data_IF_115727813864
#
_entry.id   IF_115727813864
#
_cell.length_a   1.000
_cell.length_b   1.000
_cell.length_c   1.000
_cell.angle_alpha   90.00
_cell.angle_beta   90.00
_cell.angle_gamma   90.00
#
_symmetry.space_group_name_H-M   'P 1'
#
loop_
_entity.id
_entity.type
_entity.pdbx_description
1 polymer ?
#
# COMPACT_ATOMS: atom_id res chain seq x y z
N UNK A 1 -9.88 31.79 22.86
CA UNK A 1 -9.20 31.16 22.00
C UNK A 1 -9.44 29.69 21.00
N UNK A 2 -9.48 29.87 19.91
CA UNK A 2 -9.70 28.94 18.72
C UNK A 2 -8.46 27.98 19.32
N UNK A 3 -9.31 27.13 19.56
CA UNK A 3 -7.91 25.14 19.09
C UNK A 3 -7.57 25.42 18.25
N UNK A 4 -6.33 25.69 17.47
CA UNK A 4 -5.27 25.44 15.73
C UNK A 4 -5.68 23.75 16.03
N UNK A 5 -6.49 23.47 15.09
CA UNK A 5 -6.12 22.14 14.51
C UNK A 5 -4.86 22.04 13.21
N UNK A 6 -3.83 21.06 14.70
CA UNK A 6 -2.80 20.75 13.80
C UNK A 6 -3.05 19.89 12.72
N UNK A 7 -3.41 20.31 11.07
CA UNK A 7 -3.42 18.95 10.18
C UNK A 7 -2.39 18.68 10.18
N UNK A 8 -2.49 16.61 9.75
CA UNK A 8 -1.85 15.80 9.59
C UNK A 8 -0.49 16.17 8.63
N UNK A 9 0.62 15.65 9.47
CA UNK A 9 1.87 16.55 8.91
C UNK A 9 2.78 14.94 7.74
N UNK A 10 1.53 15.05 6.96
CA UNK A 10 1.99 14.43 5.43
C UNK A 10 0.96 12.88 5.01
N UNK A 11 0.32 12.67 4.12
CA UNK A 11 -0.31 11.60 4.04
C UNK A 11 0.45 10.37 4.59
N UNK A 12 -0.34 9.17 4.89
CA UNK A 12 -0.10 7.86 5.74
C UNK A 12 -0.39 6.79 4.80
N UNK A 13 0.41 5.45 5.13
CA UNK A 13 0.33 4.99 4.08
C UNK A 13 0.55 3.44 5.08
N UNK A 14 0.00 1.68 4.67
CA UNK A 14 0.60 1.15 5.33
C UNK A 14 -0.02 -0.08 4.31
N UNK A 15 0.70 -1.24 4.32
CA UNK A 15 -0.08 -2.43 3.66
C UNK A 15 -0.19 -3.04 4.47
N UNK A 16 -1.51 -4.13 3.69
CA UNK A 16 -2.16 -4.99 4.27
C UNK A 16 -2.19 -6.50 3.31
N UNK A 17 -1.87 -7.38 4.31
CA UNK A 17 -2.07 -8.71 4.02
C UNK A 17 -3.40 -9.74 4.29
N UNK A 18 -4.24 -9.86 2.83
CA UNK A 18 -5.56 -10.80 2.92
C UNK A 18 -5.55 -11.76 3.57
N UNK A 19 -6.45 -12.15 4.42
CA UNK A 19 -6.90 -13.01 4.76
C UNK A 19 -7.32 -14.64 3.92
N UNK A 20 -7.60 -14.23 2.96
CA UNK A 20 -8.76 -15.22 1.65
C UNK A 20 -7.44 -15.57 1.68
N UNK A 21 -7.65 -16.83 0.54
CA UNK A 21 -6.71 -17.49 0.01
C UNK A 21 -5.58 -18.25 0.54
N UNK A 22 -5.37 -18.06 2.32
CA UNK A 22 -4.20 -18.31 2.16
C UNK A 22 -2.77 -17.15 2.52
N UNK A 23 -2.96 -16.27 1.81
CA UNK A 23 -1.98 -15.07 1.41
C UNK A 23 -1.54 -15.14 2.29
N UNK A 24 -1.06 -14.76 3.08
CA UNK A 24 0.01 -15.01 4.60
C UNK A 24 1.20 -16.52 4.19
N UNK A 25 0.40 -17.54 3.71
CA UNK A 25 1.52 -18.78 3.29
C UNK A 25 1.25 -18.60 2.13
N UNK A 26 0.87 -18.48 1.09
CA UNK A 26 1.18 -18.34 -0.26
C UNK A 26 2.18 -17.11 -0.68
N UNK A 27 1.97 -16.15 -0.05
CA UNK A 27 3.05 -14.90 -0.42
C UNK A 27 3.90 -14.16 0.93
N UNK A 28 5.12 -14.79 0.75
CA UNK A 28 5.94 -14.86 1.99
C UNK A 28 6.86 -13.93 1.90
N UNK A 29 7.17 -13.44 0.40
CA UNK A 29 7.96 -11.63 0.71
C UNK A 29 7.42 -10.86 -0.41
N UNK A 30 7.18 -10.12 0.47
CA UNK A 30 6.39 -8.66 -0.71
C UNK A 30 7.20 -7.14 -0.74
N UNK A 31 6.62 -6.22 -1.27
CA UNK A 31 7.31 -4.99 -1.34
C UNK A 31 5.85 -4.08 -2.04
N UNK A 32 5.64 -3.08 -1.65
CA UNK A 32 4.99 -1.90 -1.51
C UNK A 32 5.33 -0.94 -1.82
N UNK A 33 6.28 -0.48 -2.78
CA UNK A 33 6.61 0.79 -2.91
C UNK A 33 5.70 2.32 -3.60
N UNK A 34 5.74 3.03 -2.97
CA UNK A 34 5.15 4.49 -3.50
C UNK A 34 5.92 5.59 -3.41
N UNK A 35 5.19 6.03 -4.70
CA UNK A 35 6.62 7.22 -5.75
C UNK A 35 5.28 8.19 -5.79
N UNK A 36 5.08 9.67 -5.15
CA UNK A 36 4.47 10.63 -5.50
C UNK A 36 4.50 10.93 -7.00
N UNK A 37 3.28 11.48 -7.40
CA UNK A 37 3.93 10.96 -9.35
C UNK A 37 3.79 12.41 -9.55
N UNK A 38 3.79 13.74 -8.29
CA UNK A 38 4.22 15.19 -8.88
C UNK A 38 5.30 15.54 -8.12
N UNK A 39 5.98 14.51 -7.55
CA UNK A 39 7.16 15.31 -6.16
C UNK A 39 7.88 14.00 -6.17
N UNK A 40 8.95 14.42 -5.62
CA UNK A 40 10.32 14.14 -5.04
C UNK A 40 10.32 12.88 -3.80
N UNK A 41 9.43 12.34 -4.04
CA UNK A 41 9.20 11.15 -2.39
C UNK A 41 8.98 10.05 -2.96
N UNK A 42 9.51 9.11 -2.14
CA UNK A 42 9.36 8.07 -2.41
C UNK A 42 9.37 6.94 -1.36
N UNK A 43 9.41 5.80 -0.70
CA UNK A 43 9.52 5.19 0.13
C UNK A 43 8.79 3.16 -0.61
N UNK A 44 9.20 2.45 0.74
CA UNK A 44 8.45 1.44 0.49
C UNK A 44 8.53 0.96 2.08
N UNK A 45 7.00 -0.07 1.98
CA UNK A 45 6.72 -1.22 2.97
C UNK A 45 6.85 -2.76 2.65
N UNK A 46 7.28 -3.59 3.25
CA UNK A 46 7.56 -4.38 3.23
C UNK A 46 7.71 -6.10 3.93
N UNK A 47 7.93 -7.10 3.63
CA UNK A 47 7.51 -7.94 4.46
C UNK A 47 8.52 -8.60 5.44
N UNK A 48 9.66 -7.63 5.71
CA UNK A 48 10.73 -7.19 6.92
C UNK A 48 10.23 -6.32 7.61
N UNK A 49 9.54 -5.54 7.59
CA UNK A 49 8.91 -4.85 8.43
C UNK A 49 6.96 -4.81 7.84
N UNK A 50 6.31 -5.40 8.47
CA UNK A 50 5.01 -5.94 7.39
C UNK A 50 4.00 -4.54 8.54
N UNK A 51 4.48 -4.22 9.62
CA UNK A 51 3.69 -3.12 10.69
C UNK A 51 4.55 -1.76 10.29
N UNK A 52 5.25 -1.05 9.90
CA UNK A 52 5.55 -0.19 9.08
C UNK A 52 4.34 0.57 8.48
N UNK A 53 4.11 1.67 9.07
CA UNK A 53 3.35 2.88 8.21
C UNK A 53 4.24 3.95 8.16
N UNK A 54 4.15 4.28 6.72
CA UNK A 54 4.79 5.28 5.96
C UNK A 54 4.09 6.58 6.09
N UNK A 55 4.94 7.89 6.07
CA UNK A 55 4.40 9.24 6.63
C UNK A 55 5.20 9.95 5.41
N UNK A 56 4.36 11.01 4.49
CA UNK A 56 5.02 11.72 3.95
C UNK A 56 5.45 13.18 4.81
N UNK A 57 6.25 13.73 4.50
CA UNK A 57 6.90 15.15 5.08
C UNK A 57 5.25 16.47 4.96
N UNK A 58 4.27 16.24 5.43
CA UNK A 58 3.62 17.61 4.41
C UNK A 58 2.90 17.26 3.43
N UNK A 59 3.03 16.46 2.68
CA UNK A 59 2.75 16.01 1.93
C UNK A 59 1.37 15.61 1.26
N UNK A 60 0.74 15.58 -0.23
CA UNK A 60 -0.36 15.02 -0.32
C UNK A 60 -0.31 14.85 -1.68
N UNK A 61 -1.21 13.80 -2.40
CA UNK A 61 -1.87 13.55 -3.77
C UNK A 61 -2.26 12.55 -4.22
N UNK A 62 -1.37 12.04 -5.52
CA UNK A 62 -1.52 10.95 -5.93
C UNK A 62 -0.29 9.98 -5.98
N UNK A 63 -0.25 8.86 -5.62
CA UNK A 63 1.05 8.40 -5.29
C UNK A 63 1.21 7.04 -6.41
N UNK A 64 2.20 6.56 -7.64
CA UNK A 64 2.24 5.28 -7.85
C UNK A 64 2.40 4.55 -7.16
N UNK A 65 1.91 3.29 -7.37
CA UNK A 65 2.11 1.66 -6.67
C UNK A 65 3.10 0.93 -7.28
N UNK A 66 3.86 0.61 -6.63
CA UNK A 66 4.70 -0.58 -7.45
C UNK A 66 4.27 -1.90 -6.11
N UNK A 67 3.85 -2.86 -6.64
CA UNK A 67 4.14 -3.88 -5.49
C UNK A 67 4.56 -4.99 -6.80
N UNK A 68 5.93 -5.33 -5.76
CA UNK A 68 6.05 -6.96 -5.90
C UNK A 68 6.15 -7.91 -4.94
N UNK A 69 5.98 -9.25 -5.19
CA UNK A 69 5.84 -10.03 -4.28
C UNK A 69 6.17 -11.87 -4.85
N UNK A 70 6.69 -12.47 -3.48
CA UNK A 70 7.07 -14.32 -3.92
C UNK A 70 5.89 -15.34 -3.24
N UNK A 71 5.90 -16.17 -3.58
CA UNK A 71 5.45 -17.22 -2.77
C UNK A 71 6.30 -18.42 -3.32
N UNK A 72 5.56 -19.69 -2.61
CA UNK A 72 6.32 -20.91 -2.58
C UNK A 72 6.24 -21.48 -4.03
N UNK A 73 4.97 -20.89 -4.67
CA UNK A 73 4.71 -21.43 -6.09
C UNK A 73 4.46 -20.62 -7.20
N UNK A 74 4.76 -19.56 -6.78
CA UNK A 74 5.16 -18.78 -7.90
C UNK A 74 6.29 -17.83 -7.25
N UNK A 75 7.46 -17.41 -8.66
CA UNK A 75 8.61 -16.87 -8.50
C UNK A 75 8.39 -15.17 -8.09
N UNK A 76 9.48 -14.64 -7.81
CA UNK A 76 9.24 -13.09 -7.39
C UNK A 76 8.54 -12.28 -8.94
N UNK A 77 7.74 -11.77 -8.82
CA UNK A 77 7.15 -10.33 -10.10
C UNK A 77 6.09 -9.28 -9.31
N UNK A 78 6.65 -8.23 -10.37
CA UNK A 78 5.69 -7.14 -10.02
C UNK A 78 4.19 -8.02 -10.22
N UNK A 79 2.92 -7.67 -9.10
CA UNK A 79 1.92 -8.14 -9.20
C UNK A 79 0.89 -7.10 -10.13
N UNK A 80 -0.06 -7.37 -10.62
CA UNK A 80 -1.09 -6.81 -11.27
C UNK A 80 -2.09 -6.59 -10.50
N UNK A 81 -2.99 -4.87 -10.01
CA UNK A 81 -3.65 -4.38 -9.47
C UNK A 81 -5.34 -5.57 -9.43
N UNK A 82 -6.35 -5.55 -9.01
CA UNK A 82 -7.38 -6.22 -9.04
C UNK A 82 -8.55 -5.12 -10.32
N UNK A 83 -9.40 -5.99 -10.97
CA UNK A 83 -10.14 -5.47 -11.92
C UNK A 83 -10.70 -3.88 -11.83
N UNK A 84 -11.31 -3.99 -10.74
CA UNK A 84 -12.46 -2.90 -10.59
C UNK A 84 -11.07 -2.15 -9.14
N UNK A 85 -9.54 -2.23 -8.95
CA UNK A 85 -9.00 -1.35 -8.03
C UNK A 85 -7.95 -0.20 -9.34
N UNK A 86 -7.71 0.78 -8.28
CA UNK A 86 -6.95 1.35 -9.00
C UNK A 86 -5.59 1.34 -9.16
N UNK A 87 -4.82 1.71 -10.20
CA UNK A 87 -3.44 0.71 -9.80
C UNK A 87 -2.65 1.93 -8.73
N UNK A 88 -2.93 3.19 -9.09
CA UNK A 88 -2.52 4.06 -7.94
C UNK A 88 -3.31 4.29 -6.77
N UNK A 89 -2.54 5.19 -5.85
CA UNK A 89 -3.07 5.71 -4.48
C UNK A 89 -3.11 6.97 -4.40
N UNK A 90 -4.37 7.55 -3.75
CA UNK A 90 -4.21 8.97 -3.76
C UNK A 90 -4.82 9.12 -2.25
N UNK A 91 -3.67 10.47 -1.20
CA UNK A 91 -4.39 10.68 -0.06
C UNK A 91 -4.02 11.86 0.15
N UNK A 92 -5.05 12.64 0.62
CA UNK A 92 -5.14 14.04 1.79
C UNK A 92 -3.54 13.99 2.83
N UNK A 93 -3.24 15.19 3.13
CA UNK A 93 -2.49 15.37 4.13
C UNK A 93 -2.47 14.81 5.36
N UNK A 94 -3.52 14.48 6.07
CA UNK A 94 -3.79 14.04 7.08
C UNK A 94 -4.80 12.47 6.84
N UNK A 95 -5.20 11.95 6.41
CA UNK A 95 -5.04 11.03 5.70
C UNK A 95 -4.64 9.30 5.93
N UNK A 96 -4.67 8.17 5.66
CA UNK A 96 -4.76 7.18 5.59
C UNK A 96 -5.10 6.60 4.43
N UNK A 97 -3.75 5.85 3.10
CA UNK A 97 -4.67 5.32 2.62
C UNK A 97 -3.88 3.82 2.75
N UNK A 98 -4.12 2.50 2.09
CA UNK A 98 -4.29 1.63 2.14
C UNK A 98 -3.84 0.69 0.84
N UNK A 99 -2.28 0.18 0.73
CA UNK A 99 -2.62 -1.28 -0.82
C UNK A 99 -2.47 -2.51 0.08
N UNK A 100 -3.64 -3.31 -0.19
CA UNK A 100 -3.80 -4.96 -0.24
C UNK A 100 -3.06 -5.55 -0.69
N UNK A 101 -2.96 -6.85 -0.70
CA UNK A 101 -2.08 -7.99 -1.33
C UNK A 101 -2.84 -8.99 -0.77
N UNK A 102 -3.63 -10.02 -2.03
CA UNK A 102 -4.01 -11.05 -2.01
C UNK A 102 -4.08 -11.85 -2.59
N UNK A 103 -3.32 -13.30 -2.34
CA UNK A 103 -3.33 -14.49 -3.49
C UNK A 103 -4.56 -14.89 -4.05
N UNK A 104 -4.16 -15.56 -5.71
CA UNK A 104 -5.30 -15.75 -6.17
C UNK A 104 -5.55 -17.38 -5.55
N UNK A 105 -6.82 -17.99 -5.92
CA UNK A 105 -7.52 -19.49 -5.66
C UNK A 105 -5.85 -20.43 -5.77
N UNK A 106 -5.98 -21.38 -5.08
CA UNK A 106 -5.04 -21.84 -4.61
C UNK A 106 -3.86 -21.86 -4.63
N UNK A 107 -3.00 -19.97 -4.37
CA UNK A 107 -2.08 -19.88 -4.48
C UNK A 107 -0.93 -19.48 -5.54
N UNK A 108 -1.34 -19.88 -6.41
CA UNK A 108 0.11 -19.64 -7.43
C UNK A 108 0.15 -18.32 -8.06
N UNK A 109 -0.53 -17.40 -8.12
CA UNK A 109 -0.63 -16.32 -7.96
C UNK A 109 -1.28 -15.07 -6.92
N UNK A 110 -1.02 -13.63 -7.19
CA UNK A 110 -1.62 -12.62 -6.28
C UNK A 110 -1.60 -11.40 -6.65
N UNK A 111 -2.24 -10.67 -6.36
CA UNK A 111 -2.56 -9.24 -6.66
C UNK A 111 -2.73 -8.42 -5.62
N UNK A 112 -2.99 -7.26 -6.26
CA UNK A 112 -3.02 -6.04 -4.95
C UNK A 112 -4.56 -5.00 -5.33
N UNK A 113 -4.42 -4.22 -4.47
CA UNK A 113 -5.87 -3.11 -4.33
C UNK A 113 -5.20 -2.20 -3.64
N UNK A 114 -5.82 -0.78 -3.63
CA UNK A 114 -5.58 0.40 -3.03
C UNK A 114 -7.09 0.61 -2.50
N UNK A 115 -6.56 1.47 -1.59
CA UNK A 115 -8.01 1.80 -0.71
C UNK A 115 -7.54 3.45 -0.34
N UNK A 116 -8.23 4.56 -0.73
CA UNK A 116 -7.97 5.71 -0.88
C UNK A 116 -8.60 6.38 0.44
N UNK A 117 -7.77 7.07 0.92
CA UNK A 117 -8.52 8.17 2.04
C UNK A 117 -9.68 7.01 3.54
N UNK A 118 -8.99 6.13 3.59
CA UNK A 118 -9.14 5.31 4.47
C UNK A 118 -9.79 5.27 5.48
N UNK A 119 -8.78 6.29 6.43
CA UNK A 119 -9.06 7.01 7.40
C UNK A 119 -9.10 8.28 7.21
N UNK A 120 -9.11 9.59 8.13
CA UNK A 120 -8.58 10.92 8.37
C UNK A 120 -8.58 11.75 9.60
N UNK A 121 -7.67 12.19 9.86
CA UNK A 121 -7.74 12.58 11.43
C UNK A 121 -8.11 14.23 11.01
#
# INVERSE_FOLDING_TARGET
MKARFKGGGGAQFWAYVSPQHETEKNVTKWMVKLEQKDGNWSDFISSDDPVKVLQTPNLAGVFRVIVRASGPLFPEKQLTNLPDSKPDIGCNSNCFAMVGIVATEGGNDAHYWTVWDAFCN
#
